data_IF_070399830777
#
_entry.id   IF_070399830777
#
_cell.length_a   1.000
_cell.length_b   1.000
_cell.length_c   1.000
_cell.angle_alpha   90.00
_cell.angle_beta   90.00
_cell.angle_gamma   90.00
#
_symmetry.space_group_name_H-M   'P 1'
#
loop_
_entity.id
_entity.type
_entity.pdbx_description
1 polymer ?
#
# COMPACT_ATOMS: atom_id res chain seq x y z
N UNK A 1 -11.93 5.40 8.15
CA UNK A 1 -11.01 5.39 7.68
C UNK A 1 -9.33 5.14 7.88
N UNK A 2 -9.08 5.91 8.84
CA UNK A 2 -7.79 6.02 9.60
C UNK A 2 -7.59 5.18 10.81
N UNK A 3 -8.93 5.25 11.29
CA UNK A 3 -9.11 4.58 12.94
C UNK A 3 -9.01 3.12 11.89
N UNK A 4 -9.57 2.15 11.04
CA UNK A 4 -9.64 1.04 10.65
C UNK A 4 -8.62 0.87 10.39
N UNK A 5 -7.56 1.79 9.69
CA UNK A 5 -5.96 0.96 9.20
C UNK A 5 -5.18 1.38 10.00
N UNK A 6 -5.26 2.29 11.31
CA UNK A 6 -4.19 2.03 12.59
C UNK A 6 -4.75 0.52 12.85
N UNK A 7 -5.85 -0.14 13.04
CA UNK A 7 -6.51 -0.97 14.04
C UNK A 7 -5.90 -2.08 13.52
N UNK A 8 -5.92 -2.19 11.59
CA UNK A 8 -5.94 -3.26 10.86
C UNK A 8 -3.91 -3.20 11.45
N UNK A 9 -3.34 -2.39 11.29
CA UNK A 9 -1.64 -1.92 11.54
C UNK A 9 -1.26 -2.99 13.07
N UNK A 10 -2.34 -2.59 13.73
CA UNK A 10 -1.93 -3.29 15.67
C UNK A 10 -2.54 -4.70 15.13
N UNK A 11 -3.45 -5.14 14.72
CA UNK A 11 -3.42 -6.23 14.75
C UNK A 11 -2.37 -7.15 13.04
N UNK A 12 -1.87 -6.43 12.91
CA UNK A 12 -0.60 -7.41 11.89
C UNK A 12 0.41 -7.29 12.51
N UNK A 13 0.43 -6.39 14.06
CA UNK A 13 2.40 -6.63 14.30
C UNK A 13 2.04 -7.82 14.93
N UNK A 14 0.72 -8.30 15.50
CA UNK A 14 0.54 -9.41 16.41
C UNK A 14 0.33 -10.83 16.00
N UNK A 15 0.11 -10.72 14.19
CA UNK A 15 -0.60 -12.20 13.34
C UNK A 15 0.41 -11.83 12.01
N UNK A 16 1.18 -13.04 12.06
CA UNK A 16 2.01 -13.08 10.34
C UNK A 16 1.08 -13.26 9.06
N UNK A 17 -0.01 -13.65 9.40
CA UNK A 17 -0.61 -14.29 7.96
C UNK A 17 -1.55 -12.87 7.83
N UNK A 18 -1.13 -12.57 6.36
CA UNK A 18 -1.56 -11.88 5.63
C UNK A 18 -3.50 -11.91 5.09
N UNK A 19 -3.70 -13.37 4.96
CA UNK A 19 -5.04 -13.57 4.83
C UNK A 19 -5.59 -13.47 6.15
N UNK A 20 -5.49 -13.60 7.21
CA UNK A 20 -6.43 -12.98 8.62
C UNK A 20 -6.41 -11.81 9.15
N UNK A 21 -5.28 -11.28 8.53
CA UNK A 21 -5.37 -9.33 8.56
C UNK A 21 -6.49 -8.83 7.48
N UNK A 22 -6.72 -9.72 6.07
CA UNK A 22 -7.42 -8.70 5.33
C UNK A 22 -8.58 -9.05 5.84
N UNK A 23 -8.99 -10.39 6.43
CA UNK A 23 -10.24 -10.80 6.78
C UNK A 23 -10.48 -9.64 8.06
N UNK A 24 -9.76 -9.29 8.73
CA UNK A 24 -10.12 -8.57 10.04
C UNK A 24 -10.15 -7.05 9.36
N UNK A 25 -9.76 -6.47 8.60
CA UNK A 25 -9.99 -5.30 7.72
C UNK A 25 -11.55 -5.51 7.18
N UNK A 26 -12.12 -7.12 6.44
CA UNK A 26 -13.17 -6.85 5.59
C UNK A 26 -13.93 -7.06 6.75
N UNK A 27 -14.25 -7.74 7.76
CA UNK A 27 -15.10 -7.17 9.23
C UNK A 27 -15.39 -5.98 9.51
N UNK A 28 -13.67 -5.25 9.99
CA UNK A 28 -14.08 -3.83 10.50
C UNK A 28 -14.70 -2.93 9.34
N UNK A 29 -14.40 -3.10 7.67
CA UNK A 29 -14.94 -2.16 6.63
C UNK A 29 -16.74 -2.50 6.96
N UNK A 30 -17.09 -4.12 7.08
CA UNK A 30 -18.69 -4.18 6.85
C UNK A 30 -19.51 -3.88 8.00
N UNK A 31 -18.71 -3.70 9.08
CA UNK A 31 -19.55 -2.85 10.24
C UNK A 31 -19.63 -1.48 10.21
N UNK A 32 -18.28 -0.48 9.51
CA UNK A 32 -18.59 0.50 8.95
C UNK A 32 -19.30 1.19 7.97
N UNK A 33 -19.92 0.02 7.37
CA UNK A 33 -20.98 0.37 6.10
C UNK A 33 -22.17 -0.67 6.00
N UNK A 34 -22.61 -0.80 7.33
CA UNK A 34 -23.46 -1.65 7.44
C UNK A 34 -24.91 -0.39 8.06
N UNK A 35 -25.76 -0.11 7.80
CA UNK A 35 -26.86 0.46 8.62
C UNK A 35 -27.48 -0.69 9.47
N UNK A 36 -27.76 -0.69 10.67
CA UNK A 36 -28.36 -1.24 11.66
C UNK A 36 -27.64 -1.88 12.78
N UNK A 37 -26.07 -1.95 12.87
CA UNK A 37 -25.36 -2.17 13.84
C UNK A 37 -25.60 -1.24 14.94
N UNK A 38 -25.83 -1.18 16.33
CA UNK A 38 -25.05 -0.08 17.49
C UNK A 38 -24.07 0.25 17.64
N UNK A 39 -23.82 1.77 17.51
CA UNK A 39 -22.37 2.40 17.48
C UNK A 39 -21.86 2.05 16.19
N UNK A 40 -22.45 2.25 15.16
CA UNK A 40 -22.13 2.14 13.42
C UNK A 40 -22.67 2.96 12.71
N UNK A 41 -22.00 4.26 12.14
CA UNK A 41 -22.11 4.80 11.11
C UNK A 41 -22.28 4.83 9.87
N UNK A 42 -22.78 4.39 8.91
CA UNK A 42 -23.37 4.11 7.72
C UNK A 42 -22.34 5.14 6.81
N UNK A 43 -21.25 5.24 6.55
CA UNK A 43 -20.31 5.92 6.15
C UNK A 43 -20.14 5.42 5.03
N UNK A 44 -20.32 4.34 4.08
CA UNK A 44 -19.38 4.21 2.55
C UNK A 44 -20.36 3.82 2.22
N UNK A 45 -20.50 4.19 0.85
CA UNK A 45 -21.41 3.23 -0.43
C UNK A 45 -20.90 2.02 -0.73
N UNK A 46 -20.94 1.18 -1.32
CA UNK A 46 -20.62 -0.31 -1.97
C UNK A 46 -19.37 0.02 -2.74
N UNK A 47 -19.78 1.81 -3.75
CA UNK A 47 -18.79 1.42 -4.66
C UNK A 47 -17.30 2.15 -3.77
N UNK A 48 -17.45 3.05 -2.71
CA UNK A 48 -16.62 3.27 -1.80
C UNK A 48 -15.50 2.28 -1.52
N UNK A 49 -16.89 1.16 -0.79
CA UNK A 49 -15.75 0.14 0.04
C UNK A 49 -14.78 -0.98 -1.25
N UNK A 50 -14.92 -0.52 -2.55
CA UNK A 50 -14.54 -1.06 -3.55
C UNK A 50 -12.96 -0.30 -3.69
N UNK A 51 -13.34 0.77 -3.98
CA UNK A 51 -12.27 1.88 -3.70
C UNK A 51 -11.25 1.90 -2.71
N UNK A 52 -11.63 1.68 -1.51
CA UNK A 52 -11.23 1.49 -0.09
C UNK A 52 -10.41 0.41 -0.14
N UNK A 53 -10.95 -0.77 -0.39
CA UNK A 53 -10.42 -2.20 -0.14
C UNK A 53 -9.33 -2.28 -1.79
N UNK A 54 -9.36 -1.64 -2.63
CA UNK A 54 -8.04 -1.52 -3.62
C UNK A 54 -7.04 -0.99 -3.37
N UNK A 55 -7.08 0.62 -2.61
CA UNK A 55 -6.00 1.40 -1.85
C UNK A 55 -5.74 0.57 -0.78
N UNK A 56 -6.28 0.32 -0.22
CA UNK A 56 -5.40 -0.50 1.16
C UNK A 56 -4.96 -2.29 0.78
N UNK A 57 -5.57 -2.93 -0.30
CA UNK A 57 -4.62 -3.56 -1.10
C UNK A 57 -3.36 -3.17 -1.74
N UNK A 58 -3.40 -2.25 -2.58
CA UNK A 58 -2.24 -1.58 -3.74
C UNK A 58 -1.14 -1.00 -1.79
N UNK A 59 -1.71 -0.33 -1.02
CA UNK A 59 -0.63 0.45 -0.86
C UNK A 59 0.24 -0.23 0.98
N UNK A 60 -1.25 -1.14 1.23
CA UNK A 60 -0.91 -2.03 3.01
C UNK A 60 -0.33 -3.05 2.63
N UNK A 61 -1.77 -4.32 1.82
CA UNK A 61 -1.51 -5.11 2.23
C UNK A 61 -0.14 -5.64 0.97
N UNK A 62 0.23 -5.18 0.15
CA UNK A 62 1.24 -5.45 -1.10
C UNK A 62 2.38 -5.46 -0.22
N UNK A 63 2.31 -4.44 0.92
CA UNK A 63 4.00 -3.94 1.59
C UNK A 63 3.48 -4.95 3.37
N UNK A 64 2.66 -5.66 3.18
CA UNK A 64 2.60 -6.36 4.83
C UNK A 64 3.26 -6.60 5.30
N UNK A 65 4.79 -7.45 4.75
CA UNK A 65 5.95 -8.09 5.79
C UNK A 65 6.99 -6.76 5.83
N UNK A 66 7.15 -5.69 4.69
CA UNK A 66 7.98 -4.63 4.79
C UNK A 66 7.13 -3.78 6.36
N UNK A 67 5.84 -3.35 6.58
CA UNK A 67 5.42 -2.67 7.81
C UNK A 67 5.31 -3.65 9.02
N UNK A 68 5.42 -5.14 9.16
CA UNK A 68 5.34 -5.57 10.02
C UNK A 68 7.48 -5.92 10.13
N UNK A 69 8.18 -5.61 9.69
CA UNK A 69 9.34 -6.14 9.76
C UNK A 69 10.27 -4.51 10.47
N UNK A 70 9.32 -3.38 9.92
CA UNK A 70 9.81 -2.30 10.54
C UNK A 70 9.02 -2.15 11.89
N UNK A 71 8.09 -2.79 12.36
CA UNK A 71 7.75 -2.81 13.76
C UNK A 71 8.63 -3.93 14.97
N UNK A 72 9.34 -4.42 14.09
CA UNK A 72 9.90 -5.53 14.68
C UNK A 72 10.90 -5.59 15.46
N UNK A 73 11.67 -4.59 15.24
CA UNK A 73 12.66 -3.95 16.09
C UNK A 73 12.43 -2.54 16.85
N UNK A 74 12.75 -2.86 17.85
CA UNK A 74 12.84 -1.45 18.71
C UNK A 74 13.54 -0.39 18.41
N UNK A 75 13.14 1.06 17.63
CA UNK A 75 14.22 1.77 17.17
C UNK A 75 14.71 2.95 18.23
N UNK A 76 15.99 3.19 18.16
CA UNK A 76 16.56 3.85 19.26
C UNK A 76 15.52 5.33 18.99
N UNK A 77 15.16 5.81 19.48
CA UNK A 77 14.35 7.29 19.35
C UNK A 77 15.00 8.53 20.26
N UNK A 78 15.74 9.51 18.85
CA UNK A 78 16.75 10.22 19.80
C UNK A 78 15.53 11.00 19.80
N UNK A 79 14.52 11.51 21.12
CA UNK A 79 13.98 12.77 21.38
C UNK A 79 14.57 13.54 22.49
N UNK A 80 14.58 15.05 21.95
CA UNK A 80 15.05 15.91 22.42
C UNK A 80 13.79 16.74 22.71
N UNK A 81 13.63 17.00 23.67
CA UNK A 81 12.02 18.02 24.37
C UNK A 81 12.89 19.14 24.95
N UNK A 82 12.52 20.54 24.32
CA UNK A 82 13.33 21.70 24.41
C UNK A 82 11.53 22.35 25.04
N UNK A 83 11.71 23.04 26.00
CA UNK A 83 11.28 24.01 26.55
C UNK A 83 10.38 25.37 25.82
N UNK A 84 9.94 25.37 24.97
CA UNK A 84 9.79 26.77 24.34
C UNK A 84 8.90 27.35 24.79
N UNK A 85 9.02 28.75 25.52
CA UNK A 85 8.30 29.93 26.08
C UNK A 85 7.27 30.52 24.88
N UNK A 86 6.55 30.23 24.56
CA UNK A 86 6.27 30.95 23.65
C UNK A 86 4.97 31.69 24.04
N UNK A 87 5.01 33.04 23.55
CA UNK A 87 4.34 34.28 23.96
C UNK A 87 2.55 33.53 23.68
N UNK A 88 1.97 33.38 24.43
CA UNK A 88 0.34 33.08 24.39
C UNK A 88 -0.18 34.50 24.03
N UNK A 89 -0.92 34.45 23.16
CA UNK A 89 -2.00 35.84 22.58
C UNK A 89 -2.44 36.47 23.68
N UNK A 90 -2.49 37.46 23.97
CA UNK A 90 -3.36 38.10 25.37
C UNK A 90 -5.29 37.39 24.57
N UNK A 91 -6.03 37.18 25.55
CA UNK A 91 -7.27 36.50 25.62
C UNK A 91 -8.04 37.28 25.07
N UNK A 92 -8.10 37.11 23.72
CA UNK A 92 -9.28 37.85 22.80
C UNK A 92 -10.77 38.75 23.59
N UNK A 93 -10.85 39.99 23.53
CA UNK A 93 -11.84 40.43 24.35
C UNK A 93 -12.97 40.11 24.77
N UNK A 94 -13.82 40.17 25.45
CA UNK A 94 -15.02 39.89 25.86
C UNK A 94 -16.44 39.88 24.38
N UNK A 95 -17.18 39.45 24.05
CA UNK A 95 -17.60 39.42 22.49
C UNK A 95 -19.00 40.25 23.15
N UNK A 96 -18.96 41.00 24.07
CA UNK A 96 -19.96 42.03 25.08
C UNK A 96 -18.87 43.53 24.23
N UNK A 97 -18.09 43.39 24.62
CA UNK A 97 -16.98 44.59 24.50
C UNK A 97 -16.85 45.00 23.12
N UNK A 98 -17.30 44.21 21.78
CA UNK A 98 -17.55 44.35 20.25
C UNK A 98 -18.23 44.78 19.70
N UNK A 99 -17.65 46.30 19.22
CA UNK A 99 -18.49 47.82 18.72
C UNK A 99 -19.07 47.04 17.12
N UNK A 100 -20.17 47.28 16.88
CA UNK A 100 -21.13 46.48 15.95
C UNK A 100 -20.19 47.85 14.70
N UNK A 101 -19.50 47.57 13.85
CA UNK A 101 -18.95 48.07 12.88
C UNK A 101 -19.84 47.68 11.89
N UNK A 102 -20.61 49.44 11.65
CA UNK A 102 -22.17 49.17 10.45
C UNK A 102 -21.03 48.93 8.99
N UNK A 103 -19.83 49.19 8.70
CA UNK A 103 -19.57 48.92 7.37
C UNK A 103 -18.98 47.49 6.88
N UNK A 104 -19.87 46.62 7.52
CA UNK A 104 -19.83 44.93 7.05
C UNK A 104 -21.30 44.86 6.32
N UNK A 105 -22.22 45.52 5.66
CA UNK A 105 -23.02 45.10 4.66
C UNK A 105 -22.59 45.02 3.39
N UNK A 106 -21.35 45.17 3.26
CA UNK A 106 -20.70 44.72 1.51
C UNK A 106 -19.83 43.80 1.12
N UNK A 107 -20.00 42.71 1.95
CA UNK A 107 -18.74 41.68 1.68
C UNK A 107 -19.32 40.38 1.40
N UNK A 108 -20.71 40.45 1.31
CA UNK A 108 -21.20 38.72 0.95
C UNK A 108 -21.71 38.44 -0.27
N UNK A 109 -21.58 39.73 -1.05
CA UNK A 109 -21.97 39.43 -2.37
C UNK A 109 -21.38 39.43 -3.77
N UNK A 110 -20.08 38.89 -3.29
CA UNK A 110 -19.04 39.03 -4.76
C UNK A 110 -17.94 37.91 -4.46
N UNK A 111 -18.20 36.42 -4.14
CA UNK A 111 -17.69 35.25 -4.38
C UNK A 111 -18.48 34.04 -4.93
N UNK A 112 -18.64 34.74 -6.67
CA UNK A 112 -18.80 33.86 -7.29
C UNK A 112 -18.63 34.57 -8.78
N UNK A 113 -17.43 33.79 -8.81
CA UNK A 113 -17.31 33.97 -10.42
C UNK A 113 -15.70 34.73 -10.29
N UNK A 114 -14.50 34.13 -10.24
CA UNK A 114 -13.07 34.20 -10.78
C UNK A 114 -12.20 33.55 -10.57
N UNK A 115 -12.35 32.23 -11.04
CA UNK A 115 -11.28 30.81 -10.54
C UNK A 115 -11.77 29.98 -11.70
N UNK A 116 -11.64 30.68 -12.62
CA UNK A 116 -11.71 29.97 -14.53
C UNK A 116 -10.04 30.34 -14.61
N UNK A 117 -9.53 29.58 -15.51
CA UNK A 117 -8.20 30.21 -16.20
C UNK A 117 -6.95 30.38 -15.08
N UNK A 118 -6.59 29.58 -14.32
CA UNK A 118 -4.83 28.86 -14.24
C UNK A 118 -4.78 27.90 -13.57
N UNK A 119 -4.41 26.71 -14.85
CA UNK A 119 -4.64 25.29 -14.17
C UNK A 119 -4.33 24.78 -15.67
N UNK A 120 -3.37 25.26 -16.73
CA UNK A 120 -2.93 24.06 -18.27
C UNK A 120 -1.63 24.49 -18.79
N UNK A 121 -0.20 24.98 -16.83
CA UNK A 121 1.12 25.17 -17.77
C UNK A 121 1.77 24.24 -16.83
N UNK A 122 1.03 22.92 -16.18
CA UNK A 122 2.21 22.55 -15.05
C UNK A 122 2.21 20.80 -15.64
N UNK A 123 1.45 20.25 -16.90
CA UNK A 123 1.52 19.05 -16.89
C UNK A 123 2.41 18.49 -18.07
N UNK A 124 3.47 19.08 -18.31
CA UNK A 124 4.14 18.82 -19.58
C UNK A 124 5.61 18.14 -19.21
N UNK A 125 6.13 18.62 -18.02
CA UNK A 125 7.60 18.98 -17.61
C UNK A 125 7.66 17.10 -17.05
N UNK A 126 6.71 16.81 -16.06
CA UNK A 126 6.56 15.56 -15.01
C UNK A 126 6.57 14.01 -16.03
N UNK A 127 5.75 13.93 -17.32
CA UNK A 127 5.72 12.81 -17.90
C UNK A 127 6.79 12.14 -18.59
N UNK A 128 8.12 12.99 -18.60
CA UNK A 128 9.16 12.88 -19.61
C UNK A 128 10.19 11.78 -18.88
N UNK A 129 10.70 12.30 -17.40
CA UNK A 129 11.33 11.51 -16.69
C UNK A 129 11.02 10.16 -16.41
N UNK A 130 9.81 10.16 -16.05
CA UNK A 130 9.37 8.40 -15.77
C UNK A 130 9.05 7.49 -16.63
N UNK A 131 9.21 7.97 -18.06
CA UNK A 131 9.37 6.93 -19.53
C UNK A 131 10.94 6.45 -19.54
N UNK A 132 11.87 6.94 -19.27
CA UNK A 132 12.88 5.89 -19.52
C UNK A 132 13.72 5.91 -17.78
N UNK A 133 13.32 5.34 -17.31
CA UNK A 133 13.39 4.55 -15.69
C UNK A 133 12.55 3.25 -16.05
N UNK A 134 11.45 3.25 -16.25
CA UNK A 134 10.55 2.12 -16.52
C UNK A 134 11.28 0.96 -17.59
N UNK A 135 11.81 1.66 -18.90
CA UNK A 135 12.37 0.53 -19.47
C UNK A 135 13.54 -0.10 -19.25
N UNK A 136 14.41 0.56 -18.21
CA UNK A 136 15.81 -0.29 -17.76
C UNK A 136 15.38 -0.68 -16.80
N UNK A 137 14.39 -0.95 -16.25
CA UNK A 137 13.88 -1.57 -14.62
C UNK A 137 13.30 -2.93 -15.46
N UNK A 138 12.26 -3.03 -16.51
CA UNK A 138 12.23 -4.17 -17.19
C UNK A 138 12.80 -5.02 -18.05
N UNK A 139 14.08 -4.05 -18.95
CA UNK A 139 14.89 -4.69 -19.48
C UNK A 139 15.59 -5.64 -18.53
N UNK A 140 16.20 -5.09 -17.45
CA UNK A 140 16.96 -5.79 -16.35
C UNK A 140 16.19 -6.92 -15.70
N UNK A 141 14.83 -7.14 -15.27
CA UNK A 141 14.10 -7.83 -15.19
C UNK A 141 13.68 -8.84 -16.17
N UNK A 142 13.89 -9.00 -17.33
CA UNK A 142 13.51 -9.58 -18.88
C UNK A 142 15.11 -10.45 -18.57
N UNK A 143 16.34 -9.79 -18.37
CA UNK A 143 17.77 -10.20 -18.76
C UNK A 143 18.02 -10.98 -17.17
N UNK A 144 17.45 -11.07 -16.05
CA UNK A 144 17.54 -11.90 -14.63
C UNK A 144 16.63 -13.33 -14.77
N UNK A 145 15.81 -12.73 -15.36
CA UNK A 145 14.41 -14.06 -15.37
C UNK A 145 15.14 -14.81 -16.65
N UNK A 146 15.23 -14.13 -17.92
CA UNK A 146 15.95 -15.35 -19.07
C UNK A 146 17.59 -15.95 -18.04
N UNK A 147 18.09 -15.60 -17.71
CA UNK A 147 19.44 -16.33 -17.11
C UNK A 147 18.93 -17.35 -15.95
N UNK A 148 17.64 -16.84 -15.43
CA UNK A 148 17.17 -17.93 -14.11
C UNK A 148 16.86 -19.12 -14.93
N UNK A 149 16.02 -18.79 -15.86
CA UNK A 149 15.16 -20.12 -16.90
C UNK A 149 15.94 -20.71 -17.39
N UNK A 150 17.16 -20.48 -17.85
CA UNK A 150 18.18 -21.15 -18.43
C UNK A 150 19.14 -21.86 -17.25
N UNK A 151 19.42 -21.53 -16.52
CA UNK A 151 19.74 -22.32 -15.68
C UNK A 151 18.88 -23.60 -14.80
N UNK A 152 18.01 -23.29 -15.11
CA UNK A 152 16.63 -24.22 -14.61
C UNK A 152 15.97 -24.89 -15.39
N UNK A 153 16.52 -25.05 -16.45
CA UNK A 153 16.09 -25.79 -17.78
C UNK A 153 17.35 -26.37 -18.27
N UNK A 154 18.29 -25.94 -17.58
CA UNK A 154 20.19 -27.07 -17.54
C UNK A 154 19.94 -27.99 -16.07
N UNK A 155 19.41 -27.49 -15.58
CA UNK A 155 19.08 -28.52 -14.06
C UNK A 155 18.13 -29.64 -14.53
N UNK A 156 16.72 -29.27 -14.99
CA UNK A 156 15.90 -30.19 -15.68
C UNK A 156 16.41 -31.33 -16.53
N UNK A 157 17.46 -30.81 -17.65
CA UNK A 157 17.87 -31.92 -18.72
C UNK A 157 18.94 -32.46 -18.46
N UNK A 158 19.59 -32.32 -16.94
CA UNK A 158 20.58 -33.06 -16.40
C UNK A 158 19.30 -33.81 -15.22
N UNK A 159 18.78 -33.79 -14.70
CA UNK A 159 17.54 -35.07 -14.22
C UNK A 159 17.03 -35.56 -14.87
N UNK A 160 16.80 -35.53 -16.19
CA UNK A 160 16.32 -36.19 -17.06
C UNK A 160 17.28 -36.93 -17.77
N UNK A 161 18.29 -36.83 -18.19
CA UNK A 161 19.47 -37.40 -18.54
C UNK A 161 19.76 -38.51 -17.49
N UNK A 162 20.13 -38.10 -16.21
CA UNK A 162 20.28 -38.86 -14.95
C UNK A 162 19.06 -40.06 -15.03
N UNK A 163 17.76 -39.79 -15.20
CA UNK A 163 16.64 -40.93 -14.99
C UNK A 163 16.85 -41.78 -16.25
N UNK A 164 17.10 -41.01 -17.52
CA UNK A 164 17.26 -41.94 -18.59
C UNK A 164 18.45 -43.17 -18.72
N UNK A 165 19.59 -42.53 -17.91
CA UNK A 165 20.46 -43.39 -17.86
C UNK A 165 20.19 -44.51 -16.95
N UNK A 166 19.32 -44.24 -15.77
CA UNK A 166 19.24 -45.03 -14.73
C UNK A 166 18.33 -46.14 -15.33
N UNK A 167 17.41 -45.68 -16.54
CA UNK A 167 16.68 -46.70 -16.79
C UNK A 167 16.97 -47.41 -18.23
N UNK A 168 17.65 -47.05 -18.83
CA UNK A 168 19.05 -47.73 -19.70
C UNK A 168 19.82 -48.89 -19.25
N UNK A 169 20.47 -48.32 -17.98
CA UNK A 169 21.03 -49.46 -17.44
C UNK A 169 20.14 -50.36 -16.44
N UNK A 170 18.96 -50.07 -16.51
CA UNK A 170 17.86 -51.07 -15.97
C UNK A 170 17.62 -52.21 -16.80
N UNK A 171 17.22 -51.46 -17.99
CA UNK A 171 16.74 -51.92 -19.46
C UNK A 171 18.14 -53.21 -20.00
N UNK A 172 19.28 -52.70 -20.21
CA UNK A 172 20.33 -53.73 -20.39
C UNK A 172 20.51 -54.42 -19.26
N UNK A 173 20.82 -54.16 -17.92
CA UNK A 173 20.67 -55.22 -16.74
C UNK A 173 19.42 -56.64 -17.45
N UNK A 174 18.29 -55.87 -17.54
CA UNK A 174 16.99 -56.75 -17.71
C UNK A 174 17.26 -57.55 -18.88
N UNK A 175 18.02 -57.18 -20.05
CA UNK A 175 18.44 -57.60 -21.13
C UNK A 175 19.80 -58.78 -21.04
N UNK A 176 20.02 -58.61 -19.91
CA UNK A 176 21.25 -59.37 -19.78
C UNK A 176 21.13 -60.25 -19.38
N UNK A 177 20.14 -60.12 -17.96
CA UNK A 177 19.50 -61.24 -17.31
C UNK A 177 18.80 -62.42 -18.18
N UNK A 178 18.46 -61.69 -19.46
CA UNK A 178 16.93 -62.48 -19.86
C UNK A 178 18.02 -63.60 -21.20
N UNK A 179 19.51 -63.47 -21.18
CA UNK A 179 20.12 -64.47 -21.89
C UNK A 179 19.53 -64.81 -23.58
N UNK A 180 19.89 -63.89 -24.13
CA UNK A 180 20.00 -64.64 -25.41
C UNK A 180 21.17 -64.04 -26.05
#
# INVERSE_FOLDING_TARGET
MFTIMKRLHEYSKDHEDVMKAFNYFKQMLLQHSLANTPDCVELYSPTDVKMITQFVHSTFLQHYRLYRFANTRDQEKDQFSTCLYVNTAASPPPLASGKIDDGQSKAQASVVGEQQETSQQQNEEAKAEDKQEEETSEARVAKAVSALLAEKSKELEDSMQKKLDIKMNTIQAKLAGLGL
#
